data_IF_672372713706
#
_entry.id   IF_672372713706
#
_cell.length_a   1.000
_cell.length_b   1.000
_cell.length_c   1.000
_cell.angle_alpha   90.00
_cell.angle_beta   90.00
_cell.angle_gamma   90.00
#
_symmetry.space_group_name_H-M   'P 1'
#
loop_
_entity.id
_entity.type
_entity.pdbx_description
1 polymer ?
#
# COMPACT_ATOMS: atom_id res chain seq x y z
N UNK A 1 -19.88 -4.51 19.38
CA UNK A 1 -18.99 -4.69 20.15
C UNK A 1 -17.59 -5.86 19.81
N UNK A 2 -17.49 -6.63 20.05
CA UNK A 2 -16.30 -7.85 19.42
C UNK A 2 -16.27 -7.83 18.42
N UNK A 3 -17.13 -7.75 17.12
CA UNK A 3 -16.68 -7.52 15.59
C UNK A 3 -16.35 -6.59 15.40
N UNK A 4 -16.96 -5.38 16.09
CA UNK A 4 -15.90 -4.14 15.64
C UNK A 4 -14.53 -3.61 15.95
N UNK A 5 -14.03 -4.41 16.69
CA UNK A 5 -12.77 -4.81 16.67
C UNK A 5 -11.72 -5.31 15.71
N UNK A 6 -12.60 -6.51 15.68
CA UNK A 6 -11.98 -7.45 14.81
C UNK A 6 -12.23 -7.05 13.71
N UNK A 7 -13.22 -6.20 12.77
CA UNK A 7 -13.35 -5.66 11.88
C UNK A 7 -12.27 -4.45 11.18
N UNK A 8 -12.42 -3.58 12.25
CA UNK A 8 -10.93 -2.49 12.20
C UNK A 8 -9.49 -3.08 12.86
N UNK A 9 -8.83 -4.46 13.11
CA UNK A 9 -7.85 -5.04 13.34
C UNK A 9 -7.86 -5.70 12.04
N UNK A 10 -8.57 -6.54 11.52
CA UNK A 10 -8.75 -6.49 9.95
C UNK A 10 -8.39 -5.59 8.84
N UNK A 11 -8.45 -4.37 8.84
CA UNK A 11 -8.82 -3.19 7.82
C UNK A 11 -7.33 -3.00 8.09
N UNK A 12 -6.78 -3.17 9.76
CA UNK A 12 -5.64 -2.39 9.64
C UNK A 12 -4.33 -3.41 9.21
N UNK A 13 -4.35 -4.54 9.49
CA UNK A 13 -3.76 -5.92 9.14
C UNK A 13 -3.90 -5.78 7.39
N UNK A 14 -4.70 -5.60 6.63
CA UNK A 14 -5.02 -5.52 5.35
C UNK A 14 -3.87 -4.10 4.70
N UNK A 15 -4.00 -3.02 5.10
CA UNK A 15 -3.85 -1.55 4.95
C UNK A 15 -1.84 -1.99 5.16
N UNK A 16 -1.74 -2.84 6.53
CA UNK A 16 -0.23 -3.12 6.67
C UNK A 16 0.44 -4.02 5.58
N UNK A 17 0.08 -5.06 4.99
CA UNK A 17 0.07 -6.19 4.06
C UNK A 17 0.44 -5.36 2.48
N UNK A 18 -0.63 -3.94 2.44
CA UNK A 18 -0.36 -3.63 1.39
C UNK A 18 0.63 -2.43 1.31
N UNK A 19 1.30 -1.48 2.03
CA UNK A 19 1.93 -0.85 2.77
C UNK A 19 3.47 -1.40 1.93
N UNK A 20 3.78 -3.08 2.87
CA UNK A 20 4.75 -3.93 2.78
C UNK A 20 4.75 -4.20 1.14
N UNK A 21 3.91 -4.69 0.40
CA UNK A 21 3.87 -4.50 -1.53
C UNK A 21 3.85 -3.41 -1.97
N UNK A 22 3.39 -2.54 -1.43
CA UNK A 22 3.80 -1.59 -2.30
C UNK A 22 5.22 -0.58 -2.35
N UNK A 23 5.99 -1.10 -0.72
CA UNK A 23 7.27 -0.56 -0.88
C UNK A 23 8.60 -1.63 -1.59
N UNK A 24 7.60 -2.79 -1.34
CA UNK A 24 8.79 -3.97 -2.05
C UNK A 24 8.65 -3.76 -3.92
N UNK A 25 7.54 -3.58 -4.56
CA UNK A 25 7.46 -3.00 -5.36
C UNK A 25 8.65 -1.77 -5.88
N UNK A 26 8.25 -1.07 -5.10
CA UNK A 26 9.75 -0.06 -5.67
C UNK A 26 11.08 0.21 -5.30
N UNK A 27 10.93 -0.78 -4.47
CA UNK A 27 12.32 -1.42 -4.16
C UNK A 27 12.99 -2.66 -5.22
N UNK A 28 11.63 -3.19 -5.66
CA UNK A 28 12.20 -3.80 -6.59
C UNK A 28 12.55 -3.97 -8.23
N UNK A 29 11.65 -2.51 -8.48
CA UNK A 29 11.71 -1.24 -9.55
C UNK A 29 12.88 -0.91 -9.58
N UNK A 30 13.34 -0.13 -8.19
CA UNK A 30 15.16 0.25 -8.14
C UNK A 30 15.97 -0.91 -8.90
N UNK A 31 15.90 -2.10 -8.26
CA UNK A 31 16.73 -3.05 -8.89
C UNK A 31 16.78 -3.42 -10.69
N UNK A 32 15.65 -2.91 -11.89
CA UNK A 32 15.31 -2.93 -12.92
C UNK A 32 16.01 -1.87 -13.51
N UNK A 33 17.37 -1.49 -13.95
CA UNK A 33 17.29 -0.17 -15.17
C UNK A 33 16.21 -0.38 -16.27
N UNK A 34 15.76 0.52 -16.55
CA UNK A 34 14.93 0.77 -17.55
C UNK A 34 13.49 1.19 -17.74
N UNK A 35 12.66 0.86 -18.12
CA UNK A 35 11.03 1.07 -18.56
C UNK A 35 10.39 0.22 -17.44
N UNK A 36 10.73 -1.26 -17.60
CA UNK A 36 10.29 -1.98 -17.19
C UNK A 36 9.64 -1.40 -15.47
N UNK A 37 11.15 -1.02 -14.50
CA UNK A 37 11.50 -0.91 -13.60
C UNK A 37 10.75 0.54 -12.91
N UNK A 38 11.00 1.91 -14.01
CA UNK A 38 10.51 2.78 -13.75
C UNK A 38 8.54 2.50 -13.65
N UNK A 39 7.98 1.61 -14.72
CA UNK A 39 6.39 1.39 -14.59
C UNK A 39 5.92 0.42 -12.82
N UNK A 40 6.77 -0.44 -12.65
CA UNK A 40 6.98 -1.21 -11.08
C UNK A 40 7.31 -0.04 -9.76
N UNK A 41 7.98 1.00 -10.19
CA UNK A 41 7.74 2.36 -8.86
C UNK A 41 6.69 2.71 -9.32
N UNK A 42 6.26 3.27 -10.37
CA UNK A 42 4.78 4.05 -10.52
C UNK A 42 4.14 3.23 -9.85
N UNK A 43 3.94 2.07 -9.98
CA UNK A 43 2.50 1.19 -9.62
C UNK A 43 2.78 0.95 -8.32
N UNK A 44 3.85 0.81 -7.51
CA UNK A 44 4.39 0.52 -6.28
C UNK A 44 3.67 1.89 -5.10
N UNK A 45 3.95 3.54 -5.94
CA UNK A 45 3.95 4.54 -5.88
C UNK A 45 2.22 5.28 -5.88
N UNK A 46 1.31 4.69 -6.93
CA UNK A 46 -0.05 4.20 -7.04
C UNK A 46 -0.75 3.75 -5.84
N UNK A 47 -0.19 2.38 -5.37
CA UNK A 47 -0.59 2.14 -4.68
C UNK A 47 -0.65 2.46 -3.19
N UNK A 48 0.62 2.77 -2.88
CA UNK A 48 0.93 3.62 -1.69
C UNK A 48 0.64 4.86 -1.54
N UNK A 49 -0.11 5.79 -2.60
CA UNK A 49 -0.63 6.70 -2.42
C UNK A 49 -2.23 6.43 -2.75
N UNK A 50 -2.67 5.35 -3.59
CA UNK A 50 -4.15 5.04 -3.01
C UNK A 50 -4.54 4.44 -1.51
N UNK A 51 -3.73 3.91 -0.74
CA UNK A 51 -3.61 3.53 0.31
C UNK A 51 -3.81 4.69 1.38
N UNK A 52 -2.98 5.61 1.05
CA UNK A 52 -2.90 6.83 2.10
C UNK A 52 -3.92 7.62 1.99
N UNK A 53 -4.62 7.75 0.61
CA UNK A 53 -6.15 8.10 0.60
C UNK A 53 -7.27 7.63 0.99
N UNK A 54 -7.34 6.08 1.29
CA UNK A 54 -8.21 5.34 1.89
C UNK A 54 -8.04 5.74 3.67
N UNK A 55 -7.13 5.80 4.16
CA UNK A 55 -6.70 5.85 5.52
C UNK A 55 -6.93 7.30 6.03
N UNK A 56 -6.66 8.08 4.96
CA UNK A 56 -7.27 9.48 5.23
C UNK A 56 -8.75 10.09 5.14
N UNK A 57 -9.45 9.27 4.55
CA UNK A 57 -10.88 9.21 4.77
C UNK A 57 -11.17 8.64 5.99
N UNK A 58 -11.04 7.97 6.32
CA UNK A 58 -11.21 7.84 7.95
C UNK A 58 -11.19 9.07 8.46
N UNK A 59 -10.13 9.86 8.65
CA UNK A 59 -10.13 11.34 8.94
C UNK A 59 -10.82 12.54 8.27
N UNK A 60 -11.76 12.46 7.76
CA UNK A 60 -12.44 13.40 7.60
C UNK A 60 -13.92 13.46 7.59
#
# INVERSE_FOLDING_TARGET
MMEDFTKNYLRNLLMLIVFIVGIGLVIVGQKNIGAPGLGLMLLGLAMLIGLLWLYNRKYK
#
